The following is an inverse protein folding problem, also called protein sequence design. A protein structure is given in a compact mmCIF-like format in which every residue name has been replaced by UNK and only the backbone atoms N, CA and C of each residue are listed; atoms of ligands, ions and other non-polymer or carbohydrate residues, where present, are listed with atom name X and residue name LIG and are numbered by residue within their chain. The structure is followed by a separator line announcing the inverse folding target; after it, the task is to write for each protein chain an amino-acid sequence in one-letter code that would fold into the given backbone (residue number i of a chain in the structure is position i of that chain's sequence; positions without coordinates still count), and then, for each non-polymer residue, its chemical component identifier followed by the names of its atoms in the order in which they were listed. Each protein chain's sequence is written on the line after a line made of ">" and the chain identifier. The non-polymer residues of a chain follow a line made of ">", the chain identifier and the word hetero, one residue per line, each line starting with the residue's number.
data_IF_843529118163
#
_entry.id   IF_843529118163
#
_cell.length_a   1.000
_cell.length_b   1.000
_cell.length_c   1.000
_cell.angle_alpha   90.00
_cell.angle_beta   90.00
_cell.angle_gamma   90.00
#
_symmetry.space_group_name_H-M   'P 1'
#
loop_
_entity.id
_entity.type
_entity.pdbx_description
1 polymer ?
#
# COMPACT_ATOMS: atom_id res chain seq x y z
N UNK A 1 2.97 17.82 -7.51
CA UNK A 1 3.90 16.26 -7.33
C UNK A 1 3.04 15.41 -7.02
N UNK A 2 2.84 14.40 -7.59
CA UNK A 2 2.18 13.17 -7.34
C UNK A 2 2.96 11.92 -6.96
N UNK A 3 2.76 10.97 -6.15
CA UNK A 3 3.34 9.48 -6.14
C UNK A 3 2.12 8.43 -6.09
N UNK A 4 2.12 7.94 -6.55
CA UNK A 4 1.58 6.75 -6.98
C UNK A 4 2.17 5.57 -6.37
N UNK A 5 1.21 4.67 -5.60
CA UNK A 5 1.69 3.14 -4.64
C UNK A 5 1.18 2.42 -5.71
N UNK A 6 1.65 1.20 -6.05
CA UNK A 6 1.25 0.01 -7.41
C UNK A 6 0.11 -0.75 -6.75
N UNK A 7 0.47 -1.01 -5.85
CA UNK A 7 -0.52 -2.23 -4.22
C UNK A 7 0.53 -3.31 -4.36
N UNK A 8 0.11 -4.30 -3.75
CA UNK A 8 0.77 -5.51 -3.39
C UNK A 8 0.87 -6.32 -4.60
N UNK A 9 2.23 -6.79 -4.89
CA UNK A 9 2.71 -7.64 -5.82
C UNK A 9 2.64 -7.14 -7.37
N UNK A 10 1.84 -5.89 -7.67
CA UNK A 10 1.33 -5.39 -8.94
C UNK A 10 3.19 -4.95 -9.88
N UNK A 11 3.06 -5.08 -10.90
CA UNK A 11 4.14 -4.64 -11.72
C UNK A 11 4.27 -3.21 -11.75
N UNK A 12 4.96 -1.98 -11.54
CA UNK A 12 4.80 -0.63 -11.97
C UNK A 12 4.73 -0.95 -13.33
N UNK A 13 4.84 -1.18 -14.55
CA UNK A 13 4.23 -1.06 -15.48
C UNK A 13 2.97 -1.06 -15.91
N UNK A 14 2.10 -1.48 -14.86
CA UNK A 14 0.48 -1.35 -14.89
C UNK A 14 0.10 0.18 -14.95
N UNK A 15 0.84 0.70 -14.45
CA UNK A 15 0.63 2.34 -13.78
C UNK A 15 1.22 3.20 -14.65
N UNK A 16 1.98 2.78 -15.93
CA UNK A 16 2.42 3.62 -16.82
C UNK A 16 1.32 4.18 -17.83
N UNK A 17 0.74 3.51 -17.55
CA UNK A 17 -0.42 4.87 -18.83
C UNK A 17 -1.10 5.81 -17.85
N UNK A 18 -1.67 5.58 -16.29
CA UNK A 18 -2.12 6.46 -15.73
C UNK A 18 -0.65 7.19 -15.16
N UNK A 19 0.09 6.73 -14.70
CA UNK A 19 1.51 8.12 -14.94
C UNK A 19 1.62 8.74 -15.93
N UNK A 20 1.44 8.48 -17.05
CA UNK A 20 1.38 9.19 -18.30
C UNK A 20 0.37 10.12 -18.60
N UNK A 21 -0.95 10.04 -18.55
CA UNK A 21 -2.16 10.53 -17.97
C UNK A 21 -2.03 11.24 -16.97
N UNK A 22 -1.64 11.15 -15.96
CA UNK A 22 -1.68 11.87 -14.69
C UNK A 22 -0.71 13.07 -14.99
N UNK A 23 0.47 12.82 -15.95
CA UNK A 23 1.05 13.84 -15.88
C UNK A 23 1.05 15.06 -17.61
N UNK A 24 0.28 13.94 -18.41
CA UNK A 24 -0.56 14.88 -19.24
C UNK A 24 -1.68 16.17 -18.72
N UNK A 25 -2.38 15.67 -17.90
CA UNK A 25 -3.22 16.41 -17.56
C UNK A 25 -3.55 17.60 -16.23
N UNK A 26 -2.30 17.26 -15.39
CA UNK A 26 -1.96 18.09 -14.23
C UNK A 26 -0.60 18.64 -14.54
N UNK A 27 0.08 18.47 -15.58
CA UNK A 27 1.51 18.92 -15.90
C UNK A 27 2.28 18.75 -15.03
N UNK A 28 2.01 18.03 -13.71
CA UNK A 28 2.95 17.71 -12.47
C UNK A 28 3.63 16.32 -12.53
N UNK A 29 4.73 16.38 -12.08
CA UNK A 29 5.43 15.17 -12.00
C UNK A 29 5.11 14.08 -11.00
N UNK A 30 4.97 12.83 -11.58
CA UNK A 30 4.67 11.86 -10.99
C UNK A 30 5.27 10.84 -10.69
N UNK A 31 5.41 10.20 -10.24
CA UNK A 31 6.66 9.03 -9.61
C UNK A 31 5.55 7.74 -9.26
N UNK A 32 6.25 6.74 -9.85
CA UNK A 32 4.95 5.61 -9.41
C UNK A 32 6.86 4.87 -8.30
N UNK A 33 5.56 4.76 -7.56
CA UNK A 33 6.85 3.69 -6.59
C UNK A 33 6.43 1.94 -6.18
N UNK A 34 7.65 1.77 -6.16
CA UNK A 34 7.44 -0.34 -5.91
C UNK A 34 6.49 -0.35 -5.09
N UNK A 35 6.12 -1.21 -5.25
CA UNK A 35 4.79 -1.70 -4.90
C UNK A 35 5.64 -2.53 -2.86
N UNK A 36 4.34 -2.48 -2.30
CA UNK A 36 5.00 -2.79 -0.86
C UNK A 36 5.74 -3.53 -0.25
N UNK A 37 5.89 -4.77 -0.87
CA UNK A 37 6.48 -6.05 -0.76
C UNK A 37 8.09 -6.83 -1.54
N UNK A 38 8.52 -5.61 -2.18
CA UNK A 38 9.93 -5.08 -2.48
C UNK A 38 11.15 -5.17 -2.26
N UNK A 39 10.59 -4.89 -0.54
CA UNK A 39 11.91 -5.25 0.38
C UNK A 39 12.11 -6.64 1.18
N UNK A 40 13.02 -6.32 1.30
CA UNK A 40 14.30 -7.76 2.42
C UNK A 40 13.37 -8.26 3.18
N UNK A 41 12.73 -7.58 4.32
CA UNK A 41 11.25 -8.00 4.78
C UNK A 41 10.59 -7.46 4.64
N UNK A 42 9.19 -8.44 4.13
CA UNK A 42 7.77 -7.31 4.32
C UNK A 42 7.64 -6.63 5.08
N UNK A 43 7.46 -5.03 4.63
CA UNK A 43 6.92 -3.85 5.79
C UNK A 43 6.08 -3.48 5.72
N UNK A 44 5.02 -3.94 4.67
CA UNK A 44 3.83 -2.82 4.15
C UNK A 44 4.17 -1.82 3.25
N UNK A 45 4.96 -1.82 2.88
CA UNK A 45 6.26 -0.70 1.94
C UNK A 45 6.44 0.53 3.17
N UNK A 46 5.77 0.46 4.44
CA UNK A 46 6.33 1.65 5.31
C UNK A 46 8.55 1.69 5.50
N UNK A 47 9.37 0.98 4.97
CA UNK A 47 10.49 1.23 4.47
C UNK A 47 10.68 2.46 3.27
N UNK A 48 9.25 2.77 2.70
CA UNK A 48 9.43 3.43 1.42
C UNK A 48 9.62 4.82 2.20
N UNK A 49 8.52 5.23 3.63
CA UNK A 49 8.46 6.51 3.40
C UNK A 49 9.54 7.65 4.44
N UNK A 50 10.36 7.07 4.95
CA UNK A 50 11.27 7.91 5.62
C UNK A 50 12.22 8.04 4.06
N UNK A 51 12.68 7.62 3.57
CA UNK A 51 13.40 8.00 2.33
C UNK A 51 12.44 8.84 1.19
N UNK A 52 11.27 8.78 1.08
CA UNK A 52 10.33 9.66 0.65
C UNK A 52 10.33 10.91 0.93
N UNK A 53 9.98 11.17 2.64
CA UNK A 53 10.04 12.18 3.09
C UNK A 53 11.30 12.68 3.13
N UNK A 54 12.47 11.97 2.73
CA UNK A 54 13.33 12.79 3.04
C UNK A 54 13.52 14.09 1.43
N UNK A 55 13.36 13.02 0.75
CA UNK A 55 13.22 13.57 -0.98
C UNK A 55 12.38 14.75 -0.71
N UNK A 56 11.15 14.72 -0.28
CA UNK A 56 10.05 15.23 -0.60
C UNK A 56 10.89 16.91 0.08
N UNK A 57 11.08 16.55 1.31
CA UNK A 57 11.65 17.74 1.97
C UNK A 57 13.02 18.38 1.16
N UNK A 58 13.58 17.82 0.64
CA UNK A 58 14.92 18.65 -0.54
C UNK A 58 14.16 19.00 -1.26
N UNK A 59 13.42 18.53 -2.42
CA UNK A 59 12.72 19.40 -3.19
C UNK A 59 11.40 20.32 -3.05
N UNK A 60 11.00 20.35 -1.68
CA UNK A 60 10.34 21.31 -1.44
C UNK A 60 9.01 22.12 -2.18
N UNK A 61 8.55 21.23 -2.49
CA UNK A 61 7.00 21.09 -3.31
C UNK A 61 5.63 21.86 -3.14
N UNK A 62 5.73 22.91 -3.87
CA UNK A 62 4.73 23.57 -3.44
C UNK A 62 3.13 22.70 -3.01
N UNK A 63 2.78 21.60 -3.93
CA UNK A 63 1.69 20.73 -3.82
C UNK A 63 2.49 19.18 -3.76
N UNK A 64 1.79 18.47 -2.75
CA UNK A 64 2.28 16.48 -3.02
C UNK A 64 0.78 16.20 -2.81
N UNK A 65 0.70 15.23 -3.54
CA UNK A 65 -0.57 14.33 -3.68
C UNK A 65 0.20 12.99 -4.02
N UNK A 66 -0.23 11.85 -2.46
CA UNK A 66 -0.36 10.40 -2.25
C UNK A 66 -1.20 9.74 -3.18
N UNK A 67 -1.31 9.14 -4.05
CA UNK A 67 -2.39 8.15 -4.23
C UNK A 67 -1.99 6.69 -4.13
N UNK A 68 -2.82 5.92 -3.29
CA UNK A 68 -2.88 4.63 -2.68
C UNK A 68 -3.44 3.71 -2.64
N UNK A 69 -2.90 2.22 -3.96
CA UNK A 69 -4.20 1.66 -4.04
C UNK A 69 -4.17 0.29 -3.16
N UNK A 70 -5.17 -0.43 -2.54
CA UNK A 70 -4.99 -1.73 -2.04
C UNK A 70 -4.41 -1.45 -0.85
N UNK A 71 -3.30 -2.56 -0.41
CA UNK A 71 -2.23 -2.26 0.93
C UNK A 71 -1.35 -1.48 0.50
N UNK A 72 -0.79 -0.54 -0.77
CA UNK A 72 0.10 0.79 -0.51
C UNK A 72 -0.55 1.79 -0.37
N UNK A 73 -2.08 1.49 -0.19
CA UNK A 73 -2.65 2.75 1.04
C UNK A 73 -2.19 2.98 2.39
N UNK A 74 -1.40 2.27 2.58
CA UNK A 74 -0.91 2.06 4.18
C UNK A 74 0.71 3.09 3.71
N UNK A 75 1.45 2.76 2.98
CA UNK A 75 2.60 4.26 3.05
C UNK A 75 2.03 4.92 2.93
N UNK A 76 1.21 5.04 1.48
CA UNK A 76 0.43 6.80 1.24
C UNK A 76 -0.10 7.27 2.15
N UNK A 77 -0.73 6.56 3.54
CA UNK A 77 -1.34 7.38 4.52
C UNK A 77 -0.41 7.37 5.47
N UNK A 78 0.74 7.05 5.53
CA UNK A 78 1.96 7.16 6.32
C UNK A 78 2.71 8.17 6.19
N UNK A 79 2.64 8.59 4.94
CA UNK A 79 3.31 10.16 4.12
C UNK A 79 2.29 11.17 4.56
N UNK A 80 1.45 11.19 4.07
CA UNK A 80 0.27 12.15 4.22
C UNK A 80 0.30 12.39 5.89
N UNK A 81 0.12 11.98 7.09
CA UNK A 81 0.85 12.14 8.47
C UNK A 81 1.67 13.20 8.09
N UNK A 82 3.07 13.00 7.10
CA UNK A 82 4.05 13.52 8.25
C UNK A 82 4.54 14.35 6.94
N UNK A 83 3.62 14.96 5.95
CA UNK A 83 3.94 16.08 4.96
C UNK A 83 3.07 16.61 4.98
N UNK A 84 2.83 18.17 5.38
CA UNK A 84 2.50 18.91 5.59
C UNK A 84 1.56 19.42 4.31
N UNK A 85 0.34 19.78 3.95
CA UNK A 85 -0.14 20.22 2.73
C UNK A 85 -0.50 19.09 1.78
N UNK A 86 -0.30 17.51 2.37
CA UNK A 86 -0.18 16.87 1.45
C UNK A 86 -1.44 16.80 0.91
N UNK A 87 -1.95 15.91 -0.13
CA UNK A 87 -3.42 15.34 -0.52
C UNK A 87 -3.24 14.28 -0.61
N UNK A 88 -4.00 13.05 -0.12
CA UNK A 88 -4.04 11.43 0.39
C UNK A 88 -5.71 11.27 -0.59
N UNK A 89 -5.49 10.49 -1.76
CA UNK A 89 -6.23 9.81 -2.34
C UNK A 89 -6.06 7.82 -2.44
N UNK A 90 -7.09 8.02 -1.81
CA UNK A 90 -6.98 6.17 -1.77
C UNK A 90 -8.32 5.74 -2.67
N UNK A 91 -8.04 4.23 -3.06
CA UNK A 91 -8.28 3.65 -4.27
C UNK A 91 -8.34 2.18 -3.46
N UNK A 92 -9.39 1.86 -3.16
CA UNK A 92 -9.84 0.31 -2.68
C UNK A 92 -8.86 0.58 -1.65
N UNK A 93 -9.13 0.92 -0.46
CA UNK A 93 -7.69 1.12 0.52
C UNK A 93 -7.87 -0.12 1.35
N UNK A 94 -6.72 -0.99 1.46
CA UNK A 94 -6.62 -2.27 2.83
C UNK A 94 -6.97 -1.48 4.35
N UNK A 95 -7.94 -1.44 4.77
CA UNK A 95 -8.21 -0.84 6.44
C UNK A 95 -8.03 -1.35 7.03
N UNK A 96 -7.78 -2.88 7.05
CA UNK A 96 -7.98 -3.44 7.94
C UNK A 96 -6.75 -5.53 7.51
N UNK A 97 -6.04 -5.77 7.60
CA UNK A 97 -4.82 -6.74 7.24
C UNK A 97 -5.68 -7.64 7.58
N UNK A 98 -5.88 -8.38 8.43
CA UNK A 98 -6.46 -9.46 9.01
C UNK A 98 -8.25 -9.74 8.81
N UNK A 99 -8.64 -8.38 8.73
CA UNK A 99 -9.99 -8.87 8.21
C UNK A 99 -10.32 -8.58 6.40
N UNK A 100 -9.07 -8.21 5.66
CA UNK A 100 -8.81 -7.96 4.59
C UNK A 100 -8.76 -9.38 3.59
N UNK A 101 -7.94 -10.22 4.79
CA UNK A 101 -7.20 -11.43 4.41
C UNK A 101 -8.35 -12.53 4.64
N UNK A 102 -8.85 -12.15 5.62
CA UNK A 102 -9.60 -12.90 5.96
C UNK A 102 -11.57 -12.83 4.68
N UNK A 103 -12.04 -11.99 4.32
CA UNK A 103 -12.81 -11.51 3.72
C UNK A 103 -12.30 -12.08 1.73
N UNK A 104 -10.68 -11.78 1.66
CA UNK A 104 -10.39 -12.55 0.29
C UNK A 104 -10.39 -13.83 0.22
N UNK A 105 -10.27 -14.74 1.71
CA UNK A 105 -10.06 -16.39 1.60
C UNK A 105 -11.38 -16.53 1.13
N UNK A 106 -12.44 -15.70 2.34
CA UNK A 106 -14.05 -16.77 2.49
C UNK A 106 -14.41 -16.35 0.49
N UNK A 107 -14.61 -14.96 0.39
CA UNK A 107 -15.01 -14.69 -1.07
C UNK A 107 -14.17 -15.41 -2.62
N UNK A 108 -13.07 -15.89 -2.51
CA UNK A 108 -11.72 -15.68 -3.92
C UNK A 108 -11.30 -17.64 -3.59
N UNK A 109 -11.34 -17.79 -2.79
CA UNK A 109 -10.53 -19.29 -2.29
C UNK A 109 -11.53 -20.42 -1.68
N UNK A 110 -12.22 -19.87 -0.60
CA UNK A 110 -12.83 -20.81 0.45
C UNK A 110 -14.13 -21.85 -0.44
N UNK A 111 -14.14 -21.85 -1.34
CA UNK A 111 -15.05 -21.96 -2.81
C UNK A 111 -14.53 -23.29 -3.43
N UNK A 112 -13.40 -23.53 -3.41
CA UNK A 112 -12.53 -24.61 -3.96
C UNK A 112 -12.10 -26.05 -3.19
N UNK A 113 -12.55 -26.98 -4.00
CA UNK A 113 -12.89 -28.02 -2.64
C UNK A 113 -11.59 -28.59 -2.39
N UNK A 114 -10.42 -28.22 -2.07
CA UNK A 114 -9.29 -28.62 -1.65
C UNK A 114 -8.92 -27.56 -0.85
N UNK A 115 -10.03 -26.25 -0.55
CA UNK A 115 -9.60 -25.77 0.62
C UNK A 115 -10.52 -25.66 1.67
N UNK A 116 -11.64 -26.49 1.48
CA UNK A 116 -12.43 -26.97 2.94
C UNK A 116 -11.54 -27.48 3.97
N UNK A 117 -10.40 -28.12 3.59
CA UNK A 117 -9.38 -28.09 4.49
C UNK A 117 -8.79 -27.14 5.40
N UNK A 118 -8.76 -26.31 4.73
CA UNK A 118 -7.57 -25.09 5.62
C UNK A 118 -9.36 -24.27 6.54
N UNK A 119 -9.26 -24.66 7.70
CA UNK A 119 -10.12 -23.63 8.44
C UNK A 119 -9.58 -21.97 8.38
N UNK A 120 -10.79 -21.17 8.95
CA UNK A 120 -10.30 -19.58 9.06
C UNK A 120 -9.48 -19.37 9.91
N UNK A 121 -9.30 -20.04 11.03
CA UNK A 121 -8.45 -20.13 12.18
C UNK A 121 -6.72 -19.78 11.70
N UNK A 122 -6.60 -21.05 10.30
CA UNK A 122 -5.53 -20.93 9.72
C UNK A 122 -4.78 -19.59 9.15
N UNK A 123 -6.66 -19.02 8.61
CA UNK A 123 -5.57 -17.62 8.02
C UNK A 123 -5.80 -16.55 8.98
N UNK A 124 -6.11 -16.15 10.51
CA UNK A 124 -5.51 -16.00 11.17
C UNK A 124 -4.03 -15.80 11.62
N UNK A 125 -3.79 -16.73 12.48
CA UNK A 125 -2.33 -17.80 12.24
C UNK A 125 -1.47 -17.02 11.32
N UNK A 126 -1.87 -17.38 10.32
CA UNK A 126 -1.12 -16.68 9.08
C UNK A 126 -1.40 -15.23 9.15
N UNK A 127 -1.93 -14.40 9.07
CA UNK A 127 -1.98 -12.78 9.44
C UNK A 127 -0.84 -12.70 10.58
N UNK A 128 -1.27 -13.55 11.86
CA UNK A 128 -0.61 -13.19 12.76
C UNK A 128 0.78 -13.18 12.41
N UNK A 129 1.42 -14.39 11.99
CA UNK A 129 2.94 -15.17 11.43
C UNK A 129 3.77 -13.58 10.86
N UNK A 130 2.53 -13.06 9.67
CA UNK A 130 2.90 -11.56 8.68
C UNK A 130 3.60 -10.94 9.55
N UNK A 131 2.60 -10.60 10.73
CA UNK A 131 2.80 -9.21 11.39
C UNK A 131 3.89 -9.35 12.78
N UNK A 132 4.15 -10.95 12.86
CA UNK A 132 5.72 -11.05 13.53
C UNK A 132 6.48 -10.91 12.87
N UNK A 133 6.69 -11.57 11.63
CA UNK A 133 8.02 -11.48 10.85
C UNK A 133 8.28 -10.35 9.86
N UNK A 134 7.26 -9.02 10.07
CA UNK A 134 7.44 -8.13 9.70
C UNK A 134 7.74 -6.93 10.53
N UNK A 135 7.80 -7.15 12.11
CA UNK A 135 8.22 -6.58 12.96
C UNK A 135 7.06 -5.25 13.25
N UNK A 136 5.79 -5.24 12.89
CA UNK A 136 4.90 -4.44 12.53
C UNK A 136 3.59 -4.69 13.28
N UNK A 137 3.28 -3.76 13.93
CA UNK A 137 2.09 -4.00 14.57
C UNK A 137 0.57 -3.66 13.60
N UNK A 138 -0.68 -4.04 13.87
CA UNK A 138 -2.11 -3.61 13.22
C UNK A 138 -1.91 -2.39 13.08
N UNK A 139 -1.77 -2.03 14.42
CA UNK A 139 -1.89 0.05 14.30
C UNK A 139 -1.05 0.30 13.99
N UNK A 140 -0.12 0.12 13.42
CA UNK A 140 0.63 0.72 12.20
C UNK A 140 0.32 1.01 11.00
N UNK A 141 -0.45 -0.30 10.68
CA UNK A 141 -1.35 -0.35 9.00
C UNK A 141 -2.66 0.10 9.07
N UNK A 142 -3.53 0.33 10.50
CA UNK A 142 -5.05 0.47 10.43
C UNK A 142 -5.09 2.29 9.80
N UNK A 143 -5.92 1.97 8.51
CA UNK A 143 -6.13 3.38 7.56
C UNK A 143 -7.66 4.00 8.16
N UNK A 144 -7.69 4.51 8.88
CA UNK A 144 -8.97 5.53 9.47
C UNK A 144 -8.65 6.90 9.33
#
# INVERSE_FOLDING_TARGET
>A
MFFVFAGYGQPMKLLSPHQAWLQHITGAEVFVIQSAENSENFKFGLDFVSPLITEIKRRNPEKVHFVGLSMDAVPAQALAQRVEGSHLHLIAPMTNFSQSSKALWEDLYSKVFYTQLISIDTIEEATKIIFRDSEISPEDIDIL
#
